data_IF_710332781699
#
_entry.id   IF_710332781699
#
_cell.length_a   1.000
_cell.length_b   1.000
_cell.length_c   1.000
_cell.angle_alpha   90.00
_cell.angle_beta   90.00
_cell.angle_gamma   90.00
#
_symmetry.space_group_name_H-M   'P 1'
#
loop_
_entity.id
_entity.type
_entity.pdbx_description
1 polymer ?
#
# COMPACT_ATOMS: atom_id res chain seq x y z
N UNK A 1 -2.50 3.32 -1.62
CA UNK A 1 -1.02 3.93 -1.70
C UNK A 1 -0.80 4.09 -0.26
N UNK A 2 0.65 3.98 0.45
CA UNK A 2 0.52 3.92 1.13
C UNK A 2 1.44 5.47 1.95
N UNK A 3 0.60 6.26 2.50
CA UNK A 3 1.10 7.94 3.12
C UNK A 3 1.24 7.26 3.83
N UNK A 4 2.25 8.77 4.43
CA UNK A 4 2.73 9.17 5.45
C UNK A 4 2.04 9.05 6.75
N UNK A 5 2.16 9.75 7.95
CA UNK A 5 1.70 9.50 9.41
C UNK A 5 0.15 10.84 9.38
N UNK A 6 -0.31 11.77 8.45
CA UNK A 6 -0.65 12.76 8.71
C UNK A 6 -2.13 12.39 8.10
N UNK A 7 -3.01 13.22 8.62
CA UNK A 7 -4.78 12.39 8.12
C UNK A 7 -4.91 13.30 7.10
N UNK A 8 -4.29 14.63 6.90
CA UNK A 8 -4.86 15.67 5.92
C UNK A 8 -4.17 15.62 4.93
N UNK A 9 -2.79 15.18 4.79
CA UNK A 9 -2.43 14.98 3.74
C UNK A 9 -2.82 14.12 2.81
N UNK A 10 -3.10 12.57 4.02
CA UNK A 10 -3.76 10.95 3.23
C UNK A 10 -5.07 11.55 2.53
N UNK A 11 -5.91 12.82 2.68
CA UNK A 11 -6.79 13.53 2.42
C UNK A 11 -6.82 14.09 1.03
N UNK A 12 -5.46 14.94 1.41
CA UNK A 12 -5.18 15.07 0.03
C UNK A 12 -4.76 14.36 -0.48
N UNK A 13 -3.77 13.45 -0.66
CA UNK A 13 -3.23 12.65 -1.74
C UNK A 13 -4.77 11.75 -2.61
N UNK A 14 -5.87 11.26 -1.62
CA UNK A 14 -6.47 10.51 -2.46
C UNK A 14 -7.73 11.44 -2.93
N UNK A 15 -7.85 12.59 -2.53
CA UNK A 15 -8.53 14.00 -3.93
C UNK A 15 -7.93 13.46 -5.19
N UNK A 16 -6.61 13.75 -4.84
CA UNK A 16 -6.04 14.32 -6.36
C UNK A 16 -5.64 12.86 -7.21
N UNK A 17 -5.57 11.55 -6.36
CA UNK A 17 -5.72 10.58 -7.39
C UNK A 17 -6.91 10.03 -7.94
N UNK A 18 -7.89 10.69 -7.28
CA UNK A 18 -8.99 10.68 -7.77
C UNK A 18 -9.60 11.58 -9.43
N UNK A 19 -9.26 12.68 -9.09
CA UNK A 19 -9.21 13.39 -9.70
C UNK A 19 -8.20 13.07 -11.27
N UNK A 20 -6.96 13.03 -10.82
CA UNK A 20 -5.91 12.91 -12.03
C UNK A 20 -6.24 11.01 -12.62
N UNK A 21 -6.59 10.15 -11.92
CA UNK A 21 -7.09 8.72 -12.50
C UNK A 21 -8.02 9.10 -13.27
N UNK A 22 -9.37 9.54 -13.42
CA UNK A 22 -10.74 9.80 -13.62
C UNK A 22 -10.30 10.84 -15.02
N UNK A 23 -9.78 11.76 -15.39
CA UNK A 23 -9.75 13.25 -16.38
C UNK A 23 -9.45 12.53 -17.80
N UNK A 24 -8.49 11.26 -17.86
CA UNK A 24 -8.17 11.11 -18.82
C UNK A 24 -8.47 9.35 -19.84
N UNK A 25 -8.89 8.52 -18.25
CA UNK A 25 -9.15 7.23 -18.78
C UNK A 25 -10.13 6.51 -19.24
N UNK A 26 -10.35 5.25 -20.06
CA UNK A 26 -11.38 4.41 -20.32
C UNK A 26 -11.75 3.55 -18.88
N UNK A 27 -11.09 3.76 -17.97
CA UNK A 27 -10.98 2.87 -16.59
C UNK A 27 -11.81 3.83 -15.43
N UNK A 28 -12.50 3.38 -14.83
CA UNK A 28 -13.36 3.82 -13.40
C UNK A 28 -12.62 3.72 -12.49
N UNK A 29 -11.85 4.62 -11.56
CA UNK A 29 -11.37 4.40 -10.79
C UNK A 29 -12.06 5.37 -9.32
N UNK A 30 -12.02 4.00 -8.80
CA UNK A 30 -13.25 4.34 -7.42
C UNK A 30 -12.47 4.31 -6.30
N UNK A 31 -12.20 5.49 -5.46
CA UNK A 31 -11.76 5.66 -3.90
C UNK A 31 -12.79 4.20 -3.17
N UNK A 32 -11.95 3.15 -2.82
CA UNK A 32 -12.05 2.36 -1.55
C UNK A 32 -12.42 3.42 -0.34
N UNK A 33 -14.00 3.63 0.38
CA UNK A 33 -13.91 4.14 1.73
C UNK A 33 -12.89 4.07 2.78
N UNK A 34 -12.08 5.25 3.42
CA UNK A 34 -11.23 5.13 3.78
C UNK A 34 -11.26 4.34 5.42
N UNK A 35 -10.66 3.38 5.93
CA UNK A 35 -11.04 2.72 6.84
C UNK A 35 -10.55 4.30 8.18
N UNK A 36 -11.99 4.89 8.73
CA UNK A 36 -11.36 5.46 9.56
C UNK A 36 -11.05 4.83 11.25
N UNK A 37 -10.78 5.33 12.17
CA UNK A 37 -10.06 4.56 13.58
C UNK A 37 -11.00 3.52 13.94
N UNK A 38 -12.70 3.71 13.70
CA UNK A 38 -13.67 2.69 14.11
C UNK A 38 -14.73 2.35 13.33
N UNK A 39 -14.27 2.25 11.92
CA UNK A 39 -14.83 1.49 11.06
C UNK A 39 -13.55 0.72 9.52
N UNK A 40 -14.44 -0.04 9.53
CA UNK A 40 -13.19 -1.06 8.39
C UNK A 40 -13.49 -0.48 7.06
N UNK A 41 -13.32 -0.79 5.84
CA UNK A 41 -13.71 -0.77 4.89
C UNK A 41 -14.85 -0.69 4.55
N UNK A 42 -15.55 -0.27 4.38
CA UNK A 42 -17.41 -0.41 4.69
C UNK A 42 -17.61 -1.01 3.27
N UNK A 43 -17.04 -1.15 2.15
CA UNK A 43 -17.34 -2.12 1.12
C UNK A 43 -17.07 -3.12 1.18
N UNK A 44 -17.14 -4.60 1.54
CA UNK A 44 -16.48 -6.04 1.42
C UNK A 44 -16.32 -6.27 0.35
N UNK A 45 -15.26 -6.74 0.35
CA UNK A 45 -14.35 -7.34 -1.02
C UNK A 45 -15.53 -8.67 -1.95
N UNK A 46 -16.47 -8.77 -1.31
CA UNK A 46 -17.51 -9.65 -2.26
C UNK A 46 -18.02 -9.22 -3.02
N UNK A 47 -18.25 -7.80 -2.88
CA UNK A 47 -19.09 -6.85 -3.75
C UNK A 47 -18.81 -5.85 -4.74
N UNK A 48 -17.14 -6.19 -4.95
CA UNK A 48 -16.34 -5.51 -5.73
C UNK A 48 -16.12 -6.59 -7.03
N UNK A 49 -15.61 -5.93 -8.36
CA UNK A 49 -15.58 -6.69 -9.13
C UNK A 49 -13.93 -6.83 -9.42
N UNK A 50 -13.05 -8.15 -9.69
CA UNK A 50 -12.00 -7.83 -10.17
C UNK A 50 -11.07 -8.68 -11.17
N UNK A 51 -12.34 -8.74 -11.93
CA UNK A 51 -12.15 -9.52 -13.02
C UNK A 51 -11.40 -8.65 -14.33
N UNK A 52 -10.71 -8.94 -15.41
CA UNK A 52 -10.26 -8.37 -16.17
C UNK A 52 -10.71 -7.68 -16.88
N UNK A 53 -11.81 -7.93 -17.39
CA UNK A 53 -12.97 -7.59 -18.56
C UNK A 53 -13.74 -6.17 -17.70
N UNK A 54 -13.79 -6.11 -16.38
CA UNK A 54 -14.08 -4.71 -16.04
C UNK A 54 -13.26 -3.27 -16.15
N UNK A 55 -14.11 -2.71 -16.27
CA UNK A 55 -13.88 -1.26 -16.35
C UNK A 55 -13.51 -0.84 -15.24
N UNK A 56 -14.11 -1.31 -13.89
CA UNK A 56 -14.06 -0.59 -12.70
C UNK A 56 -12.46 -0.98 -12.08
N UNK A 57 -11.65 -0.13 -11.44
CA UNK A 57 -10.74 0.01 -10.66
C UNK A 57 -10.73 0.81 -9.31
N UNK A 58 -10.26 0.32 -8.26
CA UNK A 58 -10.54 0.69 -6.94
C UNK A 58 -8.90 1.09 -6.46
N UNK A 59 -8.84 2.28 -5.95
CA UNK A 59 -8.03 2.35 -4.77
C UNK A 59 -8.21 3.12 -3.54
N UNK A 60 -7.33 2.98 -2.53
CA UNK A 60 -7.23 3.09 -1.42
C UNK A 60 -5.90 4.56 -0.95
N UNK A 61 -6.12 5.47 -0.40
CA UNK A 61 -4.83 6.01 0.71
C UNK A 61 -4.95 5.65 2.22
N UNK A 62 -4.16 4.62 2.52
CA UNK A 62 -4.07 4.20 3.85
C UNK A 62 -2.93 4.80 4.73
N UNK A 63 -2.97 5.53 5.52
CA UNK A 63 -2.02 5.92 6.42
C UNK A 63 -0.95 4.88 7.07
N UNK A 64 0.05 5.25 6.97
CA UNK A 64 1.43 4.12 7.49
C UNK A 64 0.90 3.59 9.14
N UNK A 65 0.35 3.01 9.37
CA UNK A 65 -0.03 2.74 11.07
C UNK A 65 -0.68 1.30 10.96
N UNK A 66 -0.31 0.92 12.65
CA UNK A 66 -0.30 -0.62 12.29
C UNK A 66 -1.45 -0.76 12.48
N UNK A 67 -3.09 -0.63 13.43
CA UNK A 67 -3.68 -0.88 13.08
C UNK A 67 -4.53 -0.37 12.07
N UNK A 68 -4.21 0.56 11.13
CA UNK A 68 -5.08 0.57 9.86
C UNK A 68 -4.33 -0.46 8.46
N UNK A 69 -3.18 -0.67 8.56
CA UNK A 69 -2.53 -1.67 8.19
C UNK A 69 -2.98 -3.37 8.28
N UNK A 70 -2.85 -3.33 9.36
CA UNK A 70 -3.95 -5.14 9.72
C UNK A 70 -5.43 -5.18 9.13
N UNK A 71 -6.26 -4.05 9.47
CA UNK A 71 -7.07 -4.27 8.90
C UNK A 71 -7.30 -3.86 7.18
N UNK A 72 -6.20 -2.98 6.77
CA UNK A 72 -6.32 -3.71 5.45
C UNK A 72 -6.20 -4.87 5.24
N UNK A 73 -4.80 -5.91 5.57
CA UNK A 73 -4.58 -6.93 4.75
C UNK A 73 -5.87 -8.04 5.14
N UNK A 74 -6.62 -7.37 6.74
CA UNK A 74 -7.69 -8.23 7.26
C UNK A 74 -9.06 -8.02 6.11
N UNK A 75 -9.44 -7.40 5.37
CA UNK A 75 -10.35 -7.11 4.41
C UNK A 75 -9.63 -7.65 2.93
N UNK A 76 -8.40 -7.59 2.63
CA UNK A 76 -8.10 -8.02 1.29
C UNK A 76 -8.54 -9.48 1.27
N UNK A 77 -8.31 -10.28 2.81
CA UNK A 77 -8.27 -11.52 2.85
C UNK A 77 -9.45 -12.16 3.40
N UNK A 78 -10.61 -11.34 3.41
CA UNK A 78 -11.72 -11.50 4.06
C UNK A 78 -12.37 -12.59 3.24
N UNK A 79 -12.09 -12.50 1.93
CA UNK A 79 -12.99 -13.58 1.12
C UNK A 79 -11.90 -14.28 -0.21
N UNK A 80 -11.05 -15.41 -0.06
CA UNK A 80 -10.22 -16.13 -0.84
C UNK A 80 -10.52 -16.75 -2.23
N UNK A 81 -12.11 -16.10 -2.50
CA UNK A 81 -12.11 -16.38 -4.00
C UNK A 81 -11.90 -14.89 -4.51
N UNK A 82 -11.99 -13.76 -3.76
CA UNK A 82 -11.90 -12.15 -4.27
C UNK A 82 -10.13 -12.22 -4.08
N UNK A 83 -9.95 -12.69 -3.41
CA UNK A 83 -8.46 -12.51 -2.89
C UNK A 83 -7.22 -13.10 -4.62
N UNK A 84 -7.99 -13.81 -4.95
CA UNK A 84 -7.53 -14.81 -5.89
C UNK A 84 -7.49 -13.77 -7.11
N UNK A 85 -8.30 -12.87 -7.72
CA UNK A 85 -8.39 -12.26 -8.23
C UNK A 85 -7.89 -10.92 -8.25
N UNK A 86 -7.38 -10.13 -7.34
CA UNK A 86 -6.62 -9.56 -6.92
C UNK A 86 -5.63 -9.12 -7.57
N UNK A 87 -5.46 -8.07 -8.35
CA UNK A 87 -3.85 -7.98 -8.90
C UNK A 87 -3.65 -6.73 -8.04
N UNK A 88 -2.58 -6.44 -6.80
CA UNK A 88 -2.68 -5.18 -6.14
C UNK A 88 -1.10 -4.38 -6.43
N UNK A 89 -1.49 -3.03 -6.87
CA UNK A 89 -0.39 -2.12 -6.71
C UNK A 89 -0.29 -1.28 -5.44
N UNK A 90 0.85 -1.92 -4.33
CA UNK A 90 1.20 -1.16 -3.40
C UNK A 90 2.33 0.21 -4.05
N UNK A 91 1.96 1.67 -3.34
CA UNK A 91 2.94 2.55 -3.59
C UNK A 91 2.85 3.09 -2.91
N UNK A 92 4.55 2.89 -1.81
CA UNK A 92 4.74 3.66 -0.28
C UNK A 92 5.40 4.50 -0.44
N UNK A 93 4.59 5.87 -0.42
CA UNK A 93 5.01 6.95 -0.32
C UNK A 93 5.84 6.81 1.06
N UNK A 94 7.16 7.75 1.08
CA UNK A 94 8.07 7.82 2.05
C UNK A 94 8.46 6.57 2.58
N UNK A 95 8.97 5.83 1.67
CA UNK A 95 9.08 4.34 2.19
C UNK A 95 10.32 4.58 2.72
N UNK A 96 11.34 5.35 3.37
CA UNK A 96 12.31 5.32 4.02
C UNK A 96 11.68 5.77 5.64
N UNK A 97 10.91 6.35 6.04
CA UNK A 97 10.16 6.63 7.08
C UNK A 97 10.11 5.09 7.83
N UNK A 98 9.72 4.47 7.64
CA UNK A 98 9.97 2.54 7.78
C UNK A 98 11.25 2.49 8.96
N UNK A 99 12.18 2.97 8.08
CA UNK A 99 13.35 2.85 9.13
C UNK A 99 14.14 3.92 9.60
N UNK A 100 13.56 4.81 9.71
CA UNK A 100 14.84 6.17 10.27
C UNK A 100 13.22 6.67 11.00
N UNK A 101 14.02 7.09 11.89
CA UNK A 101 13.24 7.37 13.63
C UNK A 101 13.90 8.73 13.14
N UNK A 102 12.36 9.66 13.06
CA UNK A 102 12.46 10.72 12.91
C UNK A 102 11.23 11.21 13.83
N UNK A 103 11.36 11.55 15.22
CA UNK A 103 10.76 12.64 15.69
C UNK A 103 9.01 11.37 16.61
N UNK A 104 9.16 10.91 17.76
CA UNK A 104 7.94 10.25 18.33
C UNK A 104 7.71 9.17 17.89
N UNK A 105 8.07 8.22 16.99
CA UNK A 105 7.45 7.02 16.42
C UNK A 105 8.40 5.93 17.30
N UNK A 106 8.27 4.87 18.18
CA UNK A 106 8.47 4.30 18.77
C UNK A 106 9.24 3.31 17.88
N UNK A 107 10.22 2.94 18.59
CA UNK A 107 11.11 1.98 17.27
C UNK A 107 10.05 0.81 17.01
N UNK A 108 9.59 0.22 17.81
CA UNK A 108 8.48 -0.81 18.14
C UNK A 108 7.75 -0.56 17.13
N UNK A 109 6.64 0.64 17.18
CA UNK A 109 6.05 0.72 15.81
C UNK A 109 6.52 0.76 14.50
N UNK A 110 7.94 1.45 14.75
CA UNK A 110 8.10 1.29 13.21
C UNK A 110 8.60 -0.40 12.61
N UNK A 111 9.37 -0.96 13.51
CA UNK A 111 9.23 -2.46 13.13
C UNK A 111 7.95 -3.36 12.93
N UNK A 112 6.67 -2.84 13.67
CA UNK A 112 5.44 -3.51 13.52
C UNK A 112 4.68 -3.17 11.67
N UNK A 113 5.21 -1.65 11.73
CA UNK A 113 4.80 -1.32 10.41
C UNK A 113 5.08 -2.13 9.16
N UNK A 114 6.98 -1.93 9.30
CA UNK A 114 7.48 -2.73 8.49
C UNK A 114 7.34 -4.43 8.22
N UNK A 115 6.78 -4.71 9.27
CA UNK A 115 6.51 -6.00 9.14
C UNK A 115 4.76 -6.66 8.82
N UNK A 116 4.01 -5.12 8.25
CA UNK A 116 2.67 -5.90 8.19
C UNK A 116 2.96 -5.21 6.79
N UNK A 117 3.89 -4.62 6.43
CA UNK A 117 4.05 -4.03 4.88
C UNK A 117 4.38 -5.19 4.27
N UNK A 118 5.66 -5.85 4.54
CA UNK A 118 6.26 -7.09 4.05
C UNK A 118 4.94 -7.88 4.12
N UNK A 119 4.12 -8.30 5.19
CA UNK A 119 2.78 -9.33 4.85
C UNK A 119 2.28 -9.05 3.83
N UNK A 120 1.38 -7.67 3.95
CA UNK A 120 0.75 -7.21 2.64
C UNK A 120 1.29 -8.06 1.21
N UNK A 121 2.51 -7.27 1.30
CA UNK A 121 3.07 -7.44 0.08
C UNK A 121 3.72 -9.04 -0.12
N UNK A 122 3.65 -9.92 0.63
CA UNK A 122 4.10 -11.30 0.53
C UNK A 122 2.84 -12.18 0.58
N UNK A 123 1.53 -11.61 0.97
CA UNK A 123 -0.01 -12.27 0.81
C UNK A 123 0.19 -12.75 2.07
N UNK A 124 0.80 -12.71 3.12
CA UNK A 124 0.61 -13.05 4.34
C UNK A 124 -0.44 -12.67 5.27
N UNK A 125 -0.77 -13.51 6.54
CA UNK A 125 -1.92 -12.30 6.86
C UNK A 125 -0.93 -11.69 7.91
N UNK A 126 -1.46 -11.14 9.18
CA UNK A 126 -1.45 -9.94 9.82
C UNK A 126 -0.07 -10.46 10.84
N UNK A 127 -0.28 -11.92 11.16
CA UNK A 127 1.08 -12.09 12.08
C UNK A 127 2.23 -12.54 10.91
N UNK A 128 2.21 -12.24 9.63
CA UNK A 128 3.33 -13.13 8.87
C UNK A 128 3.39 -14.24 8.24
N UNK A 129 2.10 -14.92 9.03
CA UNK A 129 1.91 -16.70 8.69
C UNK A 129 1.73 -16.23 7.29
N UNK A 130 2.39 -17.76 6.55
CA UNK A 130 1.67 -18.31 5.40
C UNK A 130 -0.28 -18.15 4.86
N UNK A 131 -0.95 -17.80 4.43
CA UNK A 131 -2.30 -18.25 4.11
C UNK A 131 -2.29 -19.16 3.38
N UNK A 132 -3.45 -19.88 2.89
CA UNK A 132 -4.24 -21.06 2.11
C UNK A 132 -4.30 -20.34 0.46
N UNK A 133 -4.30 -18.86 0.49
CA UNK A 133 -4.65 -18.09 -0.43
C UNK A 133 -4.18 -16.88 -0.65
N UNK A 134 -3.73 -16.75 -1.96
CA UNK A 134 -2.89 -15.70 -2.64
C UNK A 134 -3.52 -14.95 -3.23
N UNK A 135 -2.62 -13.27 -3.61
CA UNK A 135 -3.03 -12.84 -4.65
C UNK A 135 -2.69 -12.82 -5.96
N UNK A 136 -3.37 -12.62 -7.24
CA UNK A 136 -3.24 -12.85 -8.47
C UNK A 136 -1.87 -12.44 -8.93
N UNK A 137 -1.80 -11.15 -8.56
CA UNK A 137 -0.74 -10.69 -8.57
C UNK A 137 -0.40 -9.41 -7.86
N UNK A 138 0.71 -9.01 -7.40
CA UNK A 138 1.44 -8.39 -6.43
C UNK A 138 2.62 -7.45 -6.75
N UNK A 139 2.32 -6.20 -6.84
CA UNK A 139 3.57 -5.44 -7.16
C UNK A 139 4.10 -4.25 -5.90
N UNK A 140 4.91 -3.89 -5.64
CA UNK A 140 5.64 -2.90 -4.40
C UNK A 140 6.12 -2.35 -5.21
N UNK A 141 6.14 -0.88 -4.79
CA UNK A 141 6.65 0.42 -5.81
C UNK A 141 7.38 1.29 -4.38
N UNK A 142 8.49 1.44 -4.03
CA UNK A 142 8.71 2.58 -2.78
C UNK A 142 8.99 4.09 -3.44
N UNK A 143 8.58 5.04 -2.95
CA UNK A 143 8.95 6.12 -3.47
C UNK A 143 9.45 6.99 -2.05
N UNK A 144 10.70 7.47 -2.31
CA UNK A 144 11.71 8.13 -1.81
C UNK A 144 12.57 9.08 -1.84
N UNK A 145 12.99 10.11 -0.97
CA UNK A 145 13.54 11.31 -1.11
C UNK A 145 15.26 10.49 -0.72
N UNK A 146 15.40 9.92 -0.01
CA UNK A 146 16.36 9.30 0.22
C UNK A 146 16.53 8.05 0.17
N UNK A 147 16.59 7.10 -0.69
CA UNK A 147 16.77 5.93 -1.29
C UNK A 147 17.55 4.91 -0.91
N UNK A 148 19.04 5.12 -0.15
CA UNK A 148 20.55 4.91 0.42
C UNK A 148 19.55 3.91 1.76
N UNK A 149 18.66 4.40 2.27
CA UNK A 149 17.94 3.89 3.70
C UNK A 149 17.11 2.20 3.14
N UNK A 150 16.89 2.41 2.38
CA UNK A 150 15.84 1.27 1.83
C UNK A 150 16.55 0.16 1.25
N UNK A 151 17.99 0.81 0.27
CA UNK A 151 18.97 0.10 -0.25
C UNK A 151 20.01 -0.88 1.01
N UNK A 152 20.30 0.05 2.05
CA UNK A 152 21.53 -0.40 3.03
C UNK A 152 20.47 -1.49 4.01
N UNK A 153 19.29 -0.84 4.41
CA UNK A 153 19.01 -1.73 5.81
C UNK A 153 17.88 -2.95 5.42
N UNK A 154 17.40 -3.20 3.77
CA UNK A 154 16.71 -3.89 3.15
C UNK A 154 17.76 -5.40 3.22
N UNK A 155 17.78 -6.36 3.30
CA UNK A 155 18.62 -7.00 2.85
C UNK A 155 18.08 -7.99 1.35
N UNK A 156 19.04 -8.40 0.09
CA UNK A 156 18.02 -8.87 -0.87
C UNK A 156 17.75 -9.97 -0.63
N UNK A 157 17.03 -10.23 0.69
CA UNK A 157 16.07 -11.73 0.85
C UNK A 157 15.09 -11.97 0.19
N UNK A 158 14.60 -13.28 0.16
CA UNK A 158 13.45 -12.97 -0.51
C UNK A 158 12.00 -12.86 0.72
N UNK A 159 11.02 -12.14 0.41
CA UNK A 159 9.90 -11.63 1.19
C UNK A 159 10.22 -10.42 2.02
N UNK A 160 11.93 -9.54 1.58
CA UNK A 160 12.19 -7.79 1.90
C UNK A 160 11.41 -7.23 0.77
N UNK A 161 11.32 -5.95 1.35
CA UNK A 161 11.19 -4.85 0.28
C UNK A 161 11.84 -4.20 -0.56
N UNK A 162 13.15 -4.82 -0.53
CA UNK A 162 14.43 -4.30 -1.25
C UNK A 162 14.04 -4.51 -2.91
N UNK A 163 14.51 -3.64 -3.34
CA UNK A 163 14.21 -2.86 -4.97
C UNK A 163 14.57 -3.97 -5.87
N UNK A 164 14.02 -4.98 -6.25
CA UNK A 164 14.42 -6.30 -7.41
C UNK A 164 14.11 -5.85 -8.86
N UNK A 165 13.58 -4.96 -9.07
CA UNK A 165 13.01 -4.79 -10.53
C UNK A 165 13.85 -3.86 -10.94
N UNK A 166 13.78 -2.52 -10.54
CA UNK A 166 14.38 -1.29 -11.06
C UNK A 166 14.71 -0.51 -9.67
N UNK A 167 15.39 0.80 -9.75
CA UNK A 167 15.78 1.37 -9.21
C UNK A 167 15.90 2.80 -10.01
N UNK A 168 15.66 3.78 -9.80
CA UNK A 168 15.18 4.92 -10.86
C UNK A 168 14.91 6.39 -9.89
N UNK A 169 15.42 7.45 -11.14
CA UNK A 169 15.35 8.91 -10.68
C UNK A 169 14.72 9.46 -11.24
N UNK A 170 13.18 10.44 -10.71
CA UNK A 170 12.84 10.78 -11.00
C UNK A 170 13.67 12.27 -12.00
N UNK A 171 13.30 12.76 -13.10
CA UNK A 171 13.65 14.27 -13.49
C UNK A 171 13.23 15.30 -12.54
N UNK A 172 14.65 16.25 -12.16
CA UNK A 172 14.23 17.38 -11.40
C UNK A 172 13.08 17.96 -12.26
N UNK A 173 11.68 18.82 -11.84
CA UNK A 173 11.26 19.27 -12.31
C UNK A 173 11.96 20.58 -12.97
N UNK A 174 11.60 21.18 -13.94
CA UNK A 174 12.56 23.08 -14.78
C UNK A 174 11.91 23.85 -14.14
N UNK A 175 10.95 23.89 -13.06
CA UNK A 175 10.54 25.00 -12.33
C UNK A 175 11.02 25.07 -10.63
N UNK A 176 11.51 24.62 -10.43
CA UNK A 176 12.39 24.70 -9.23
C UNK A 176 13.52 25.90 -9.77
#
# INVERSE_FOLDING_TARGET
VLAGTIENLRVQTQNRLFSDLNQQGTLWWRPLQHLSKTVDISQKAQSLHFDAESRERYFTVCLKNSTRLRKLIQWAQADKNKQRQMRILVIDDEADQAGINTCNIDAEEVSRINKLIRALVNGKNEDGKDIESTYLAMNYVGYTATPYANILNEPPEKGSLYPRSFITTLAVSKEY
#
